data_IF_206014445248
#
_entry.id   IF_206014445248
#
_cell.length_a   1.000
_cell.length_b   1.000
_cell.length_c   1.000
_cell.angle_alpha   90.00
_cell.angle_beta   90.00
_cell.angle_gamma   90.00
#
_symmetry.space_group_name_H-M   'P 1'
#
loop_
_entity.id
_entity.type
_entity.pdbx_description
1 polymer ?
#
# COMPACT_ATOMS: atom_id res chain seq x y z
N UNK A 1 2.96 -20.56 16.82
CA UNK A 1 2.50 -19.24 16.01
C UNK A 1 3.48 -18.12 16.50
N UNK A 2 4.02 -17.48 15.53
CA UNK A 2 4.59 -16.09 16.19
C UNK A 2 4.32 -14.52 15.54
N UNK A 3 4.03 -13.78 16.55
CA UNK A 3 3.26 -12.90 16.62
C UNK A 3 3.97 -11.77 15.39
N UNK A 4 3.58 -11.10 14.89
CA UNK A 4 4.50 -10.30 13.90
C UNK A 4 4.86 -9.21 15.11
N UNK A 5 5.56 -8.39 14.36
CA UNK A 5 6.54 -7.46 15.11
C UNK A 5 6.87 -6.26 14.07
N UNK A 6 6.93 -4.91 14.38
CA UNK A 6 7.19 -4.02 13.72
C UNK A 6 8.67 -4.62 12.52
N UNK A 7 9.23 -5.54 12.63
CA UNK A 7 10.35 -5.72 11.82
C UNK A 7 9.83 -6.63 10.65
N UNK A 8 8.52 -7.04 11.40
CA UNK A 8 8.02 -8.74 10.00
C UNK A 8 6.50 -7.96 9.83
N UNK A 9 5.98 -6.84 9.96
CA UNK A 9 4.82 -6.96 9.94
C UNK A 9 3.96 -6.21 8.39
N UNK A 10 5.13 -5.38 7.66
CA UNK A 10 5.26 -5.08 6.47
C UNK A 10 5.77 -5.89 5.81
N UNK A 11 6.66 -6.79 5.80
CA UNK A 11 6.97 -7.27 4.96
C UNK A 11 6.00 -8.96 4.68
N UNK A 12 5.58 -8.97 5.96
CA UNK A 12 4.25 -10.08 5.76
C UNK A 12 2.99 -9.91 5.08
N UNK A 13 2.10 -8.22 5.74
CA UNK A 13 1.54 -7.76 5.16
C UNK A 13 1.63 -7.45 3.49
N UNK A 14 2.80 -7.33 2.59
CA UNK A 14 2.89 -7.17 1.04
C UNK A 14 2.68 -8.52 0.61
N UNK A 15 3.78 -9.72 1.38
CA UNK A 15 3.74 -10.82 0.54
C UNK A 15 1.84 -11.31 1.14
N UNK A 16 1.01 -11.38 2.62
CA UNK A 16 -0.09 -12.13 2.17
C UNK A 16 -0.95 -11.31 1.71
N UNK A 17 -1.07 -10.05 1.78
CA UNK A 17 -2.58 -9.38 1.34
C UNK A 17 -1.96 -9.13 -0.06
N UNK A 18 -1.06 -8.95 -0.49
CA UNK A 18 -0.99 -8.12 -2.17
C UNK A 18 -0.46 -9.64 -2.91
N UNK A 19 1.00 -10.02 -2.37
CA UNK A 19 0.84 -10.90 -3.40
C UNK A 19 0.87 -12.35 -3.29
N UNK A 20 -0.16 -13.01 -1.84
CA UNK A 20 -1.00 -13.88 -2.06
C UNK A 20 -2.33 -13.73 -2.37
N UNK A 21 -2.57 -12.29 -2.24
CA UNK A 21 -4.28 -11.99 -2.34
C UNK A 21 -4.90 -12.78 -1.06
N UNK A 22 -4.87 -12.90 0.21
CA UNK A 22 -5.42 -13.52 1.15
C UNK A 22 -6.01 -12.63 1.82
N UNK A 23 -7.68 -12.59 1.71
CA UNK A 23 -8.27 -11.46 2.38
C UNK A 23 -8.50 -11.56 4.04
N UNK A 24 -7.80 -12.65 4.49
CA UNK A 24 -7.66 -13.54 6.07
C UNK A 24 -6.84 -12.50 6.63
N UNK A 25 -5.62 -12.22 5.63
CA UNK A 25 -4.29 -11.54 6.07
C UNK A 25 -4.90 -9.99 7.31
N UNK A 26 -6.06 -9.02 6.41
CA UNK A 26 -6.34 -7.83 6.47
C UNK A 26 -7.11 -7.89 8.06
N UNK A 27 -7.46 -9.32 8.70
CA UNK A 27 -8.50 -9.30 9.62
C UNK A 27 -7.15 -10.07 11.04
N UNK A 28 -6.42 -10.69 10.33
CA UNK A 28 -4.93 -11.05 11.23
C UNK A 28 -4.12 -10.03 10.96
N UNK A 29 -3.56 -8.69 10.62
CA UNK A 29 -2.67 -8.17 10.92
C UNK A 29 -3.19 -6.67 11.39
N UNK A 30 -4.39 -6.35 11.35
CA UNK A 30 -5.29 -4.98 11.05
C UNK A 30 -5.99 -5.07 12.51
N UNK A 31 -5.77 -4.50 14.14
CA UNK A 31 -6.33 -4.06 14.53
C UNK A 31 -7.83 -3.34 14.12
N UNK A 32 -8.88 -3.85 14.87
CA UNK A 32 -10.55 -3.89 15.12
C UNK A 32 -10.36 -2.26 14.89
N UNK A 33 -9.55 -1.74 15.80
CA UNK A 33 -9.66 -0.03 15.66
C UNK A 33 -8.62 0.67 15.12
N UNK A 34 -7.93 0.01 14.69
CA UNK A 34 -7.13 0.77 13.38
C UNK A 34 -7.28 2.06 12.61
N UNK A 35 -6.65 3.25 12.36
CA UNK A 35 -6.79 3.64 11.85
C UNK A 35 -5.35 3.60 10.68
N UNK A 36 -5.97 4.34 9.41
CA UNK A 36 -4.86 4.18 8.36
C UNK A 36 -5.17 5.36 7.56
N UNK A 37 -4.53 6.23 7.25
CA UNK A 37 -4.17 7.48 6.55
C UNK A 37 -3.41 7.39 5.09
N UNK A 38 -3.97 8.57 4.44
CA UNK A 38 -3.17 8.30 2.73
C UNK A 38 -3.54 7.79 1.77
N UNK A 39 -4.66 7.38 1.59
CA UNK A 39 -5.81 6.51 1.10
C UNK A 39 -6.96 6.91 0.34
N UNK A 40 -6.89 8.50 0.79
CA UNK A 40 -8.39 9.06 0.57
C UNK A 40 -8.89 9.42 1.93
N UNK A 41 -9.90 9.46 2.07
CA UNK A 41 -10.22 9.62 3.40
C UNK A 41 -10.05 8.62 4.60
N UNK A 42 -9.63 8.86 5.91
CA UNK A 42 -9.48 7.74 6.62
C UNK A 42 -10.09 6.18 6.88
N UNK A 43 -9.45 4.99 6.58
CA UNK A 43 -9.80 3.86 7.26
C UNK A 43 -9.93 3.76 8.34
N UNK A 44 -11.20 3.51 9.15
CA UNK A 44 -11.33 3.43 10.24
C UNK A 44 -11.99 1.67 10.43
N UNK A 45 -11.30 0.96 10.79
CA UNK A 45 -11.26 -0.47 11.36
C UNK A 45 -10.66 -1.24 10.00
N UNK A 46 -11.65 -2.41 9.96
CA UNK A 46 -10.89 -3.56 8.93
C UNK A 46 -11.63 -3.01 7.65
N UNK A 47 -13.17 -2.87 7.74
CA UNK A 47 -13.90 -2.84 6.69
C UNK A 47 -13.31 -2.15 5.19
N UNK A 48 -13.04 -0.88 5.52
CA UNK A 48 -12.80 -0.01 4.24
C UNK A 48 -11.52 -0.64 3.56
N UNK A 49 -10.44 -1.68 4.57
CA UNK A 49 -9.31 -2.34 3.70
C UNK A 49 -9.83 -3.55 2.89
N UNK A 50 -10.79 -3.90 3.44
CA UNK A 50 -11.42 -5.27 2.70
C UNK A 50 -12.11 -4.99 1.18
N UNK A 51 -12.50 -3.71 1.30
CA UNK A 51 -13.22 -3.09 0.30
C UNK A 51 -12.07 -2.67 -1.01
N UNK A 52 -11.29 -1.53 -0.29
CA UNK A 52 -10.19 -1.67 -1.26
C UNK A 52 -9.11 -2.34 -1.66
N UNK A 53 -8.83 -3.78 -1.29
CA UNK A 53 -8.48 -5.31 -1.42
C UNK A 53 -8.79 -5.29 -2.68
N UNK A 54 -10.38 -5.85 -2.77
CA UNK A 54 -11.67 -6.30 -3.62
C UNK A 54 -11.63 -5.32 -4.72
N UNK A 55 -11.50 -4.11 -4.47
CA UNK A 55 -11.23 -3.25 -5.86
C UNK A 55 -9.47 -2.87 -6.67
N UNK A 56 -8.62 -2.78 -5.82
CA UNK A 56 -7.26 -3.15 -6.45
C UNK A 56 -7.33 -4.41 -6.92
N UNK A 57 -7.12 -5.50 -5.89
CA UNK A 57 -7.19 -6.95 -7.28
C UNK A 57 -8.19 -7.00 -8.03
N UNK A 58 -9.29 -6.45 -8.19
CA UNK A 58 -10.27 -6.60 -9.49
C UNK A 58 -9.43 -5.77 -10.84
N UNK A 59 -9.25 -4.20 -10.63
CA UNK A 59 -8.24 -3.77 -11.24
C UNK A 59 -7.18 -3.91 -11.57
N UNK A 60 -6.01 -4.78 -10.74
CA UNK A 60 -5.05 -5.31 -11.84
C UNK A 60 -4.88 -6.81 -10.83
N UNK A 61 -5.25 -7.77 -12.06
CA UNK A 61 -5.29 -8.97 -11.92
C UNK A 61 -3.88 -9.62 -11.62
N UNK A 62 -2.66 -8.47 -11.75
CA UNK A 62 -1.06 -8.88 -11.74
C UNK A 62 -0.63 -8.50 -10.22
N UNK A 63 -0.29 -8.50 -9.52
CA UNK A 63 0.81 -7.41 -8.46
C UNK A 63 1.54 -8.13 -7.72
N UNK A 64 2.79 -7.55 -7.39
CA UNK A 64 4.19 -7.97 -7.49
C UNK A 64 4.29 -6.72 -6.37
N UNK A 65 4.47 -6.87 -4.88
CA UNK A 65 4.96 -5.68 -3.82
C UNK A 65 5.85 -6.31 -2.91
N UNK A 66 6.96 -5.12 -3.49
CA UNK A 66 8.38 -5.74 -2.31
C UNK A 66 8.60 -4.57 -1.89
N UNK A 67 9.37 -4.97 -0.70
CA UNK A 67 10.24 -4.18 0.73
C UNK A 67 11.31 -3.95 0.09
N UNK A 68 11.80 -2.41 -0.36
CA UNK A 68 13.21 -2.03 -0.78
C UNK A 68 13.61 -1.58 0.81
N UNK A 69 13.54 -1.47 1.48
CA UNK A 69 14.27 -0.94 2.51
C UNK A 69 13.41 -0.84 3.90
N UNK A 70 13.73 -0.78 5.24
CA UNK A 70 12.83 -0.24 6.21
C UNK A 70 13.90 -0.21 7.09
N UNK A 71 12.97 0.56 8.24
CA UNK A 71 13.88 0.58 9.54
C UNK A 71 12.64 0.75 10.81
N UNK A 72 13.42 0.40 11.95
CA UNK A 72 12.31 0.52 12.95
C UNK A 72 12.52 1.20 14.13
N UNK A 73 11.71 1.93 14.87
CA UNK A 73 12.13 2.48 16.26
C UNK A 73 11.02 1.69 17.31
N UNK A 74 11.28 1.56 18.38
CA UNK A 74 10.56 0.73 19.25
C UNK A 74 8.89 -0.34 18.54
N UNK A 75 7.86 0.14 18.54
CA UNK A 75 6.95 -0.56 18.22
C UNK A 75 6.72 0.25 16.78
N UNK A 76 6.93 1.07 15.80
CA UNK A 76 7.39 1.63 14.92
C UNK A 76 8.24 1.29 13.62
N UNK A 77 7.44 1.24 12.53
CA UNK A 77 8.30 0.84 11.10
C UNK A 77 8.05 1.84 10.30
N UNK A 78 8.87 2.08 9.60
CA UNK A 78 8.84 2.72 8.16
C UNK A 78 9.27 1.84 7.29
N UNK A 79 8.50 1.60 5.78
CA UNK A 79 9.58 0.83 4.87
C UNK A 79 8.77 1.66 3.60
N UNK A 80 10.07 1.71 2.80
CA UNK A 80 10.03 1.87 1.41
C UNK A 80 9.72 0.49 0.51
N UNK A 81 8.43 0.76 -0.66
CA UNK A 81 7.43 -0.23 -0.94
C UNK A 81 8.14 -0.06 -2.34
N UNK A 82 8.09 -1.15 -3.39
CA UNK A 82 7.50 -0.88 -4.57
C UNK A 82 6.20 -2.01 -5.20
N UNK A 83 5.58 -1.31 -5.89
CA UNK A 83 4.32 -2.39 -6.57
C UNK A 83 4.18 -2.48 -7.83
N UNK A 84 4.21 -3.55 -8.86
CA UNK A 84 4.40 -3.73 -10.29
C UNK A 84 3.30 -4.70 -10.49
N UNK A 85 2.15 -3.83 -10.94
CA UNK A 85 0.80 -4.38 -11.47
C UNK A 85 0.69 -4.14 -12.88
N UNK A 86 -0.09 -4.70 -13.39
CA UNK A 86 -0.84 -5.10 -14.88
C UNK A 86 -2.16 -4.63 -14.83
N UNK A 87 -2.70 -3.45 -14.59
CA UNK A 87 -4.26 -2.83 -15.15
C UNK A 87 -4.64 -3.90 -16.48
N UNK A 88 -5.73 -4.22 -15.42
CA UNK A 88 -6.72 -5.23 -16.64
C UNK A 88 -7.11 -5.03 -17.45
N UNK A 89 -8.24 -4.19 -17.32
CA UNK A 89 -8.93 -3.14 -18.72
C UNK A 89 -7.99 -2.53 -19.44
N UNK A 90 -6.48 -2.36 -19.56
CA UNK A 90 -5.69 -1.74 -20.58
C UNK A 90 -5.00 -2.97 -21.29
N UNK A 91 -4.23 -3.93 -20.00
CA UNK A 91 -3.35 -4.50 -20.20
C UNK A 91 -2.03 -3.70 -20.18
N UNK A 92 -2.14 -2.85 -18.98
CA UNK A 92 -0.82 -1.85 -18.90
C UNK A 92 0.18 -2.00 -18.15
N UNK A 93 1.23 -2.55 -18.06
CA UNK A 93 2.49 -2.20 -16.96
C UNK A 93 2.54 -0.89 -16.07
N UNK A 94 1.99 -1.53 -15.01
CA UNK A 94 2.37 0.33 -14.34
C UNK A 94 2.66 -0.18 -12.68
N UNK A 95 3.91 0.61 -12.30
CA UNK A 95 4.94 0.59 -11.41
C UNK A 95 4.63 1.82 -10.29
N UNK A 96 4.46 1.49 -9.20
CA UNK A 96 5.07 2.86 -8.36
C UNK A 96 5.53 2.15 -6.72
N UNK A 97 5.77 3.41 -5.98
CA UNK A 97 6.54 3.83 -5.15
C UNK A 97 5.98 4.28 -3.64
N UNK A 98 5.88 3.63 -2.89
CA UNK A 98 5.49 3.62 -1.55
C UNK A 98 6.12 4.05 -0.34
N UNK A 99 6.52 4.72 0.66
CA UNK A 99 6.24 4.77 1.84
C UNK A 99 5.20 4.64 2.56
N UNK A 100 5.47 3.73 3.92
CA UNK A 100 4.29 3.18 4.71
C UNK A 100 5.09 3.61 6.26
N UNK A 101 4.14 4.36 6.97
CA UNK A 101 4.94 3.85 8.31
C UNK A 101 3.89 3.71 9.30
N UNK A 102 3.87 2.91 10.13
CA UNK A 102 2.90 2.11 11.25
C UNK A 102 2.99 1.85 12.45
N UNK A 103 2.11 1.79 12.86
CA UNK A 103 3.09 1.50 14.30
C UNK A 103 1.68 -0.34 14.54
N UNK A 104 2.54 -0.41 15.42
CA UNK A 104 2.36 -2.58 15.84
C UNK A 104 2.24 -2.82 17.20
N UNK A 105 1.05 -3.05 17.91
CA UNK A 105 0.67 -3.47 19.23
C UNK A 105 0.02 -5.32 19.15
N UNK A 106 0.43 -5.83 19.74
CA UNK A 106 -0.02 -7.57 19.94
C UNK A 106 -0.13 -8.01 18.89
N UNK A 107 0.92 -7.51 17.50
CA UNK A 107 1.39 -7.93 16.31
C UNK A 107 0.16 -7.58 15.61
N UNK A 108 -0.05 -6.23 15.63
CA UNK A 108 -1.24 -6.05 14.56
C UNK A 108 -0.66 -4.43 14.53
N UNK A 109 -1.02 -3.98 13.48
CA UNK A 109 -1.25 -2.21 12.80
C UNK A 109 -2.44 -1.95 13.70
N UNK A 110 -2.31 -0.51 14.16
CA UNK A 110 -3.01 0.56 15.23
C UNK A 110 -3.41 1.35 14.80
N UNK A 111 -2.51 1.83 14.08
CA UNK A 111 -1.92 2.74 13.08
C UNK A 111 -1.15 3.01 12.03
N UNK A 112 -1.69 3.40 10.70
CA UNK A 112 -0.46 3.43 9.80
C UNK A 112 -1.10 4.33 8.58
N UNK A 113 0.34 5.48 8.11
CA UNK A 113 0.33 6.04 7.06
C UNK A 113 0.96 5.88 5.97
N UNK A 114 0.12 6.08 4.39
CA UNK A 114 0.74 5.36 3.43
C UNK A 114 0.89 6.75 2.85
N UNK A 115 2.51 6.76 1.93
CA UNK A 115 2.13 7.79 0.88
C UNK A 115 2.60 7.19 -0.26
N UNK A 116 1.69 6.97 -1.63
CA UNK A 116 2.27 6.70 -2.28
C UNK A 116 2.21 7.46 -3.69
N UNK A 117 3.74 7.03 -4.18
CA UNK A 117 3.77 8.30 -5.68
C UNK A 117 2.54 7.17 -6.94
N UNK A 118 1.71 7.82 -6.66
CA UNK A 118 0.68 7.23 -8.42
C UNK A 118 1.23 8.34 -9.38
N UNK A 119 1.41 9.36 -9.48
CA UNK A 119 1.98 10.25 -10.63
C UNK A 119 2.97 9.25 -11.84
N UNK A 120 3.63 8.18 -11.94
CA UNK A 120 3.89 7.25 -12.96
C UNK A 120 2.87 6.23 -13.40
N UNK A 121 2.04 5.70 -12.42
CA UNK A 121 0.47 4.98 -12.70
C UNK A 121 -0.17 5.74 -13.24
N UNK A 122 -0.22 6.80 -12.94
CA UNK A 122 -1.92 7.84 -14.44
C UNK A 122 -0.95 8.24 -15.07
N UNK A 123 0.14 8.54 -15.51
CA UNK A 123 0.77 8.97 -16.83
C UNK A 123 1.22 7.58 -17.63
N UNK A 124 1.63 6.58 -17.08
CA UNK A 124 1.55 5.01 -18.06
C UNK A 124 0.17 5.02 -18.68
N UNK A 125 -0.93 5.16 -17.61
CA UNK A 125 -2.40 4.92 -18.05
C UNK A 125 -3.15 5.98 -18.76
N UNK A 126 -2.38 7.04 -19.17
CA UNK A 126 -2.90 7.83 -20.11
C UNK A 126 -4.29 8.69 -18.87
N UNK A 127 -4.45 8.90 -17.64
CA UNK A 127 -4.89 9.68 -17.12
C UNK A 127 -4.43 10.75 -16.75
N UNK A 128 -3.34 11.43 -17.11
CA UNK A 128 -2.64 12.47 -16.89
C UNK A 128 -1.59 12.60 -17.84
N UNK A 129 -1.65 13.98 -18.30
CA UNK A 129 -0.82 14.17 -19.43
C UNK A 129 0.21 15.29 -19.28
N UNK A 130 1.46 15.25 -20.08
CA UNK A 130 2.16 15.98 -19.95
C UNK A 130 3.29 15.69 -18.57
N UNK A 131 3.65 17.19 -17.95
CA UNK A 131 4.09 16.92 -16.34
C UNK A 131 3.70 18.42 -15.83
N UNK A 132 2.78 17.64 -14.71
CA UNK A 132 1.99 18.28 -14.62
C UNK A 132 2.94 18.99 -12.85
N UNK A 133 3.68 18.29 -12.83
CA UNK A 133 4.72 19.06 -11.48
C UNK A 133 5.67 20.01 -12.25
N UNK A 134 5.95 20.17 -13.79
CA UNK A 134 6.74 20.91 -14.02
C UNK A 134 5.71 22.30 -14.55
N UNK A 135 4.54 21.90 -14.94
CA UNK A 135 3.31 22.92 -15.22
C UNK A 135 3.04 23.60 -13.80
N UNK A 136 2.98 23.10 -12.88
CA UNK A 136 2.57 23.33 -11.54
C UNK A 136 3.42 24.80 -10.92
N UNK A 137 5.05 24.17 -11.06
CA UNK A 137 5.82 25.16 -11.09
C UNK A 137 6.04 26.15 -12.34
N UNK A 138 5.41 25.96 -12.98
CA UNK A 138 5.85 27.59 -14.31
C UNK A 138 6.65 26.71 -15.05
N UNK A 139 7.22 25.98 -15.10
CA UNK A 139 8.27 25.15 -16.20
C UNK A 139 7.46 24.75 -16.95
N UNK A 140 7.72 24.74 -18.25
CA UNK A 140 7.14 24.52 -19.43
C UNK A 140 8.12 23.98 -20.60
#
# INVERSE_FOLDING_TARGET
MSIETAETIIPTWMERVWNQRDVTAIDDLLAEDSVSYGLGEPFHGRQPWHEFHATMCNAFPEMQFDVLGQFTSDDWICSRIRGEMVHGATGTPVTFEAMIMGRVRDGKFVEAWNSADWLPALTALGLVEGNPIQEMLGLS
#
